data_IF_607193842798
#
_entry.id   IF_607193842798
#
_cell.length_a   1.000
_cell.length_b   1.000
_cell.length_c   1.000
_cell.angle_alpha   90.00
_cell.angle_beta   90.00
_cell.angle_gamma   90.00
#
_symmetry.space_group_name_H-M   'P 1'
#
loop_
_entity.id
_entity.type
_entity.pdbx_description
1 polymer ?
#
# COMPACT_ATOMS: atom_id res chain seq x y z
N UNK A 1 -21.05 -52.17 74.81
CA UNK A 1 -20.73 -52.44 73.08
C UNK A 1 -20.96 -50.78 72.58
N UNK A 2 -19.89 -50.25 72.55
CA UNK A 2 -20.01 -48.67 71.59
C UNK A 2 -19.78 -48.75 70.15
N UNK A 3 -20.71 -48.68 69.15
CA UNK A 3 -20.03 -48.13 68.05
C UNK A 3 -19.36 -47.06 68.02
N UNK A 4 -18.37 -46.70 67.21
CA UNK A 4 -17.68 -45.61 66.84
C UNK A 4 -17.98 -45.75 64.88
N UNK A 5 -19.03 -44.37 64.62
CA UNK A 5 -18.69 -44.28 63.47
C UNK A 5 -17.71 -43.24 63.17
N UNK A 6 -17.50 -43.38 61.91
CA UNK A 6 -16.28 -42.61 61.35
C UNK A 6 -16.69 -41.93 60.57
N UNK A 7 -16.56 -40.23 60.20
CA UNK A 7 -17.32 -39.76 59.23
C UNK A 7 -16.38 -39.44 57.95
N UNK A 8 -16.30 -39.91 57.07
CA UNK A 8 -15.83 -39.02 55.41
C UNK A 8 -15.40 -37.86 55.30
N UNK A 9 -14.55 -37.39 55.57
CA UNK A 9 -14.46 -36.06 54.18
C UNK A 9 -14.50 -35.84 52.79
N UNK A 10 -15.66 -34.92 52.83
CA UNK A 10 -16.08 -34.41 51.34
C UNK A 10 -15.54 -33.30 50.85
N UNK A 11 -14.25 -34.26 50.40
CA UNK A 11 -13.47 -32.79 49.07
C UNK A 11 -14.55 -32.16 48.16
N UNK A 12 -14.30 -30.81 48.38
CA UNK A 12 -14.95 -30.24 46.89
C UNK A 12 -14.15 -29.69 46.54
N UNK A 13 -13.75 -30.28 45.26
CA UNK A 13 -13.06 -29.80 44.01
C UNK A 13 -13.63 -28.27 43.66
N UNK A 14 -12.78 -27.35 43.87
CA UNK A 14 -13.07 -25.87 43.12
C UNK A 14 -12.47 -25.93 41.83
N UNK A 15 -13.40 -26.27 40.50
CA UNK A 15 -12.64 -25.82 39.04
C UNK A 15 -13.09 -24.48 39.19
N UNK A 16 -11.28 -24.10 39.06
CA UNK A 16 -10.78 -22.63 38.73
C UNK A 16 -11.48 -22.18 37.26
N UNK A 17 -12.70 -22.00 36.72
CA UNK A 17 -12.73 -21.78 35.40
C UNK A 17 -11.85 -20.34 35.14
N UNK A 18 -10.27 -20.38 34.59
CA UNK A 18 -9.40 -19.68 33.52
C UNK A 18 -10.49 -19.07 32.13
N UNK A 19 -11.38 -17.66 32.76
CA UNK A 19 -11.50 -16.69 31.55
C UNK A 19 -10.41 -16.71 30.29
N UNK A 20 -10.24 -17.36 29.64
CA UNK A 20 -9.37 -16.67 28.36
C UNK A 20 -9.84 -15.14 28.06
N UNK A 21 -9.78 -14.44 28.48
CA UNK A 21 -9.90 -13.25 27.66
C UNK A 21 -9.23 -12.96 26.21
N UNK A 22 -10.52 -13.42 25.64
CA UNK A 22 -10.60 -12.51 24.23
C UNK A 22 -10.10 -11.42 24.31
N UNK A 23 -9.09 -11.32 23.98
CA UNK A 23 -8.61 -9.72 23.35
C UNK A 23 -9.43 -9.52 21.74
N UNK A 24 -9.75 -8.61 22.26
CA UNK A 24 -10.51 -7.99 21.54
C UNK A 24 -9.64 -7.58 19.73
N UNK A 25 -9.86 -8.30 19.03
CA UNK A 25 -8.76 -8.51 17.79
C UNK A 25 -9.32 -6.79 17.34
N UNK A 26 -8.65 -5.65 17.11
CA UNK A 26 -8.46 -4.19 16.65
C UNK A 26 -8.60 -4.96 14.89
N UNK A 27 -10.27 -4.27 14.65
CA UNK A 27 -11.22 -4.40 12.93
C UNK A 27 -10.36 -3.28 12.73
N UNK A 28 -9.61 -3.67 11.94
CA UNK A 28 -8.81 -2.59 10.72
C UNK A 28 -9.45 -2.16 9.84
N UNK A 29 -10.05 -0.79 9.52
CA UNK A 29 -10.17 -0.56 8.28
C UNK A 29 -9.80 -0.36 7.33
N UNK A 30 -10.38 -0.70 5.64
CA UNK A 30 -9.46 -0.71 4.47
C UNK A 30 -10.30 0.38 3.66
N UNK A 31 -9.37 1.25 2.89
CA UNK A 31 -10.32 1.76 2.15
C UNK A 31 -9.68 2.09 1.02
N UNK A 32 -11.03 1.69 -0.50
CA UNK A 32 -10.36 1.56 -1.81
C UNK A 32 -11.19 2.30 -2.58
N UNK A 33 -10.04 2.52 -3.54
CA UNK A 33 -10.59 3.85 -4.39
C UNK A 33 -11.17 2.97 -5.71
N UNK A 34 -12.29 3.23 -6.26
CA UNK A 34 -12.66 2.43 -7.01
C UNK A 34 -12.67 3.84 -8.47
N UNK A 35 -11.57 3.50 -9.33
CA UNK A 35 -11.53 4.73 -10.19
C UNK A 35 -12.58 4.63 -11.14
N UNK A 36 -13.20 3.89 -11.67
CA UNK A 36 -14.63 3.70 -12.64
C UNK A 36 -16.08 4.02 -12.38
N UNK A 37 -16.09 4.31 -10.97
CA UNK A 37 -17.31 4.54 -10.06
C UNK A 37 -17.41 5.76 -9.57
N UNK A 38 -16.08 6.82 -9.51
CA UNK A 38 -15.63 7.33 -8.91
C UNK A 38 -16.20 7.30 -7.26
N UNK A 39 -15.44 6.39 -6.56
CA UNK A 39 -15.75 6.23 -5.44
C UNK A 39 -15.06 5.27 -4.42
N UNK A 40 -15.67 5.26 -3.17
CA UNK A 40 -14.87 4.85 -2.30
C UNK A 40 -15.36 3.75 -1.70
N UNK A 41 -15.00 2.58 -1.72
CA UNK A 41 -15.27 1.45 -0.68
C UNK A 41 -14.45 1.22 0.59
N UNK A 42 -15.16 0.66 1.93
CA UNK A 42 -14.88 0.54 3.08
C UNK A 42 -15.05 -0.60 3.36
N UNK A 43 -13.98 -1.49 3.86
CA UNK A 43 -13.98 -3.31 4.24
C UNK A 43 -13.57 -2.90 5.44
N UNK A 44 -14.41 -4.20 6.58
CA UNK A 44 -14.03 -4.22 7.42
C UNK A 44 -13.26 -5.32 7.47
N UNK A 45 -11.51 -5.67 8.20
CA UNK A 45 -10.78 -6.97 8.16
C UNK A 45 -10.78 -7.49 8.59
N UNK A 46 -11.53 -7.73 9.61
CA UNK A 46 -11.72 -8.93 10.54
C UNK A 46 -13.33 -9.53 10.01
N UNK A 47 -14.72 -9.13 9.16
CA UNK A 47 -15.69 -9.57 8.73
C UNK A 47 -15.32 -9.85 7.38
N UNK A 48 -13.88 -9.46 6.25
CA UNK A 48 -13.82 -9.42 5.00
C UNK A 48 -14.98 -9.17 4.72
N UNK A 49 -15.31 -7.75 4.84
CA UNK A 49 -16.62 -7.49 3.74
C UNK A 49 -16.51 -6.18 3.82
N UNK A 50 -17.28 -5.56 2.39
CA UNK A 50 -17.55 -3.96 2.24
C UNK A 50 -18.80 -3.80 3.07
N UNK A 51 -18.42 -2.52 4.02
CA UNK A 51 -19.65 -1.97 5.09
C UNK A 51 -20.16 -0.96 4.74
N UNK A 52 -19.52 -0.32 3.43
CA UNK A 52 -19.52 1.07 3.33
C UNK A 52 -19.00 1.23 1.60
N UNK A 53 -19.90 2.11 0.82
CA UNK A 53 -19.69 2.63 -0.08
C UNK A 53 -20.39 4.06 -0.97
N UNK A 54 -19.14 4.98 -0.92
CA UNK A 54 -19.54 6.49 -1.06
C UNK A 54 -19.01 6.60 -2.44
N UNK A 55 -19.88 8.00 -2.74
CA UNK A 55 -19.07 8.41 -4.14
C UNK A 55 -18.32 9.60 -3.75
N UNK A 56 -17.05 9.86 -4.27
CA UNK A 56 -16.09 11.09 -4.29
C UNK A 56 -15.67 11.66 -5.88
N UNK A 57 -14.24 12.11 -5.45
CA UNK A 57 -14.24 12.85 -6.86
C UNK A 57 -13.66 12.06 -8.41
N UNK A 58 -13.73 12.66 -9.28
CA UNK A 58 -13.64 11.80 -10.03
C UNK A 58 -12.57 11.29 -10.67
N UNK A 59 -12.41 9.97 -11.31
CA UNK A 59 -11.07 8.68 -10.98
C UNK A 59 -9.82 9.02 -10.11
N UNK A 60 -10.42 8.35 -8.75
CA UNK A 60 -10.06 8.32 -7.80
C UNK A 60 -8.92 7.31 -7.97
N UNK A 61 -7.46 7.36 -7.30
CA UNK A 61 -7.02 6.69 -7.66
C UNK A 61 -5.91 6.39 -6.27
N UNK A 62 -4.32 7.32 -6.40
CA UNK A 62 -3.72 7.04 -4.86
C UNK A 62 -4.15 7.23 -4.05
N UNK A 63 -4.09 6.72 -2.90
CA UNK A 63 -5.13 7.09 -1.34
C UNK A 63 -3.69 6.59 -0.28
N UNK A 64 -3.75 7.52 0.85
CA UNK A 64 -3.22 7.89 2.09
C UNK A 64 -3.57 7.99 3.25
N UNK A 65 -3.69 7.44 4.18
CA UNK A 65 -4.51 8.14 5.57
C UNK A 65 -3.73 9.11 6.31
N UNK A 66 -3.98 10.48 7.01
CA UNK A 66 -3.36 10.94 8.08
C UNK A 66 -2.25 9.92 8.84
N UNK A 67 -1.60 10.43 9.70
CA UNK A 67 -0.47 9.89 10.60
C UNK A 67 -1.75 9.72 11.58
N UNK A 68 -2.38 10.48 12.02
CA UNK A 68 -3.69 9.59 13.42
C UNK A 68 -4.91 9.41 13.21
N UNK A 69 -4.57 8.71 11.87
CA UNK A 69 -5.62 8.13 11.01
C UNK A 69 -7.35 8.91 10.89
N UNK A 70 -7.29 10.23 11.08
CA UNK A 70 -8.74 10.60 10.79
C UNK A 70 -8.97 11.07 9.26
N UNK A 71 -7.93 11.31 8.56
CA UNK A 71 -7.93 11.84 7.12
C UNK A 71 -8.24 10.36 6.21
N UNK A 72 -8.47 10.23 5.56
CA UNK A 72 -8.56 9.54 4.01
C UNK A 72 -7.90 10.82 3.08
N UNK A 73 -7.06 10.54 2.14
CA UNK A 73 -6.45 12.15 1.38
C UNK A 73 -6.45 10.58 0.31
N UNK A 74 -7.21 11.22 -1.06
CA UNK A 74 -7.35 10.80 -2.38
C UNK A 74 -7.19 11.73 -3.45
N UNK A 75 -5.90 11.23 -4.22
CA UNK A 75 -5.85 12.03 -5.41
C UNK A 75 -7.10 11.36 -6.57
N UNK A 76 -8.06 12.38 -7.17
CA UNK A 76 -9.23 12.58 -7.77
C UNK A 76 -8.48 13.22 -9.02
N UNK A 77 -8.08 12.48 -9.99
CA UNK A 77 -7.25 12.89 -11.32
C UNK A 77 -7.65 13.48 -12.54
N UNK A 78 -9.23 13.69 -12.76
CA UNK A 78 -10.05 13.95 -13.38
C UNK A 78 -10.49 15.41 -12.77
N UNK A 79 -10.61 15.81 -11.63
CA UNK A 79 -10.78 16.56 -10.74
C UNK A 79 -9.86 17.71 -10.83
N UNK A 80 -8.42 17.03 -10.86
CA UNK A 80 -7.12 17.72 -11.13
C UNK A 80 -6.87 18.40 -9.23
N UNK A 81 -7.43 17.41 -8.35
CA UNK A 81 -6.96 17.70 -7.27
C UNK A 81 -7.25 16.72 -6.23
N UNK A 82 -6.44 17.18 -4.65
CA UNK A 82 -6.81 15.93 -4.00
C UNK A 82 -7.65 16.14 -2.50
N UNK A 83 -8.42 15.25 -2.70
CA UNK A 83 -9.34 15.48 -1.47
C UNK A 83 -9.67 14.58 -0.54
N UNK A 84 -9.33 15.26 0.76
CA UNK A 84 -9.37 14.93 2.39
C UNK A 84 -10.91 14.24 2.31
N UNK A 85 -11.07 13.54 3.23
CA UNK A 85 -12.63 13.03 3.50
C UNK A 85 -12.28 12.29 5.54
N UNK A 86 -13.23 12.59 6.36
CA UNK A 86 -13.12 11.67 7.61
C UNK A 86 -13.55 10.43 7.36
N UNK A 87 -12.25 10.04 7.93
CA UNK A 87 -12.23 8.64 7.64
C UNK A 87 -13.19 8.01 8.32
N UNK A 88 -14.23 8.32 9.59
CA UNK A 88 -15.22 7.42 10.11
C UNK A 88 -16.37 7.95 9.03
N UNK A 89 -16.69 9.08 9.05
CA UNK A 89 -17.83 10.17 8.28
C UNK A 89 -17.95 9.67 6.96
N UNK A 90 -16.90 9.74 6.26
CA UNK A 90 -16.56 9.69 4.75
C UNK A 90 -17.19 11.17 4.37
N UNK A 91 -17.12 11.90 5.33
CA UNK A 91 -18.04 13.53 4.47
C UNK A 91 -16.08 14.02 4.37
N UNK A 92 -16.36 14.84 2.97
CA UNK A 92 -15.66 15.94 2.50
C UNK A 92 -15.58 17.09 3.74
N UNK A 93 -14.20 17.00 3.21
CA UNK A 93 -13.22 18.06 4.68
C UNK A 93 -13.12 19.00 3.85
N UNK A 94 -12.12 19.07 2.73
CA UNK A 94 -11.28 20.16 2.02
C UNK A 94 -10.59 19.20 0.96
N UNK A 95 -10.31 20.42 -0.18
CA UNK A 95 -9.64 20.20 -1.52
C UNK A 95 -8.01 20.54 -0.82
N UNK A 96 -7.18 19.69 -1.19
CA UNK A 96 -5.62 20.21 -1.52
C UNK A 96 -5.39 20.54 -2.64
N UNK A 97 -4.55 21.62 -2.91
CA UNK A 97 -4.11 21.94 -4.04
C UNK A 97 -3.32 20.58 -5.14
N UNK A 98 -3.13 20.57 -6.21
CA UNK A 98 -2.36 19.66 -7.27
C UNK A 98 -2.38 20.02 -8.57
N UNK A 99 -1.70 19.93 -9.40
CA UNK A 99 -1.24 19.78 -10.55
C UNK A 99 -2.42 19.02 -11.67
N UNK A 100 -2.49 19.00 -12.99
CA UNK A 100 -3.43 17.63 -13.61
C UNK A 100 -2.81 16.31 -13.31
N UNK A 101 -3.74 15.82 -13.16
CA UNK A 101 -3.97 14.04 -13.30
C UNK A 101 -2.65 13.95 -12.23
N UNK A 102 -3.30 14.24 -11.22
CA UNK A 102 -2.46 13.72 -9.72
C UNK A 102 -2.77 12.14 -9.65
N UNK A 103 -1.61 11.59 -9.58
CA UNK A 103 -1.58 9.76 -9.60
C UNK A 103 -1.28 9.40 -8.15
N UNK A 104 -0.09 9.06 -7.61
CA UNK A 104 0.13 8.33 -6.50
C UNK A 104 1.03 10.04 -5.73
N UNK A 105 0.50 9.32 -4.33
CA UNK A 105 0.59 10.35 -3.38
C UNK A 105 1.42 9.70 -2.07
N UNK A 106 2.27 10.30 -1.30
CA UNK A 106 2.78 10.23 -0.28
C UNK A 106 2.88 11.19 0.93
N UNK A 107 2.66 10.66 1.88
CA UNK A 107 2.77 11.23 3.52
C UNK A 107 4.52 11.26 4.30
N UNK A 108 4.79 12.84 4.02
CA UNK A 108 5.96 12.86 5.16
C UNK A 108 5.73 12.24 6.27
N UNK A 109 6.75 11.48 6.99
CA UNK A 109 6.47 11.32 8.55
C UNK A 109 6.46 12.21 9.76
N UNK A 110 6.75 13.57 8.92
CA UNK A 110 5.69 14.59 9.86
C UNK A 110 4.56 14.86 10.04
N UNK A 111 4.02 14.28 9.31
CA UNK A 111 2.36 13.86 9.19
C UNK A 111 1.78 15.45 8.60
N UNK A 112 2.87 16.36 7.92
CA UNK A 112 2.32 17.76 7.72
C UNK A 112 2.12 18.26 5.81
N UNK A 113 3.41 17.98 5.52
CA UNK A 113 3.80 17.53 4.09
C UNK A 113 3.31 16.22 3.27
N UNK A 114 2.73 16.67 2.06
CA UNK A 114 1.96 15.71 1.32
C UNK A 114 3.25 15.67 0.05
N UNK A 115 3.01 14.67 -0.59
CA UNK A 115 3.90 14.81 -1.77
C UNK A 115 3.33 14.03 -2.80
N UNK A 116 2.57 14.76 -4.22
CA UNK A 116 2.18 14.37 -5.09
C UNK A 116 2.52 14.41 -6.53
N UNK A 117 2.47 13.09 -7.18
CA UNK A 117 3.03 13.31 -8.33
C UNK A 117 1.87 13.25 -9.08
N UNK A 118 1.84 14.29 -10.31
CA UNK A 118 1.45 14.66 -11.17
C UNK A 118 1.50 14.72 -13.01
N UNK A 119 0.88 13.59 -13.13
CA UNK A 119 1.56 13.33 -14.55
C UNK A 119 1.48 14.01 -15.59
N UNK A 120 0.71 15.12 -15.90
CA UNK A 120 0.71 15.63 -17.04
C UNK A 120 1.53 17.43 -17.07
N UNK A 121 2.22 17.32 -15.86
CA UNK A 121 3.35 18.61 -15.49
C UNK A 121 3.81 18.11 -15.01
N UNK A 122 4.58 16.79 -15.35
CA UNK A 122 6.09 16.53 -14.82
C UNK A 122 6.57 16.92 -13.84
N UNK A 123 5.62 17.10 -12.38
CA UNK A 123 6.03 18.03 -11.25
C UNK A 123 5.63 17.11 -10.54
N UNK A 124 6.53 16.89 -9.37
CA UNK A 124 5.99 16.52 -8.11
C UNK A 124 5.62 17.68 -7.23
N UNK A 125 4.51 17.94 -6.80
CA UNK A 125 4.01 19.54 -5.73
C UNK A 125 4.25 18.92 -4.15
N UNK A 126 4.51 19.56 -3.24
CA UNK A 126 4.73 19.58 -1.85
C UNK A 126 3.53 20.63 -1.49
N UNK A 127 2.56 19.94 -0.53
CA UNK A 127 1.44 20.43 0.36
C UNK A 127 2.02 20.63 1.61
N UNK A 128 1.51 21.78 2.44
CA UNK A 128 1.29 21.39 3.59
C UNK A 128 -0.49 21.13 3.80
N UNK A 129 -0.53 20.40 4.78
CA UNK A 129 -1.90 19.47 4.73
C UNK A 129 -2.92 20.83 5.65
N UNK A 130 -2.24 21.27 6.73
CA UNK A 130 -3.01 21.67 7.88
C UNK A 130 -3.52 23.28 6.80
N UNK A 131 -2.60 24.01 6.09
CA UNK A 131 -2.67 25.17 5.78
C UNK A 131 -3.46 25.22 4.08
N UNK A 132 -3.05 23.72 3.66
CA UNK A 132 -3.48 23.54 2.11
C UNK A 132 -3.03 24.50 1.37
N UNK A 133 -1.92 24.80 1.64
CA UNK A 133 -0.87 25.64 0.66
C UNK A 133 0.03 24.99 -0.15
N UNK A 134 0.42 25.29 -1.48
CA UNK A 134 1.62 24.42 -1.85
C UNK A 134 2.91 25.22 -1.38
N UNK A 135 3.74 24.59 -1.02
CA UNK A 135 4.57 24.22 -0.31
C UNK A 135 5.64 25.02 -1.56
N UNK A 136 6.03 23.92 -2.79
CA UNK A 136 6.58 24.30 -4.00
C UNK A 136 6.52 22.77 -4.66
N UNK A 137 7.08 23.43 -5.98
CA UNK A 137 6.71 22.40 -6.63
C UNK A 137 8.05 21.78 -7.36
N UNK A 138 8.39 20.76 -7.89
CA UNK A 138 9.89 19.92 -7.75
C UNK A 138 9.96 19.59 -9.46
N UNK A 139 10.53 19.64 -10.14
CA UNK A 139 10.63 19.52 -11.76
C UNK A 139 11.32 17.93 -11.76
N UNK A 140 10.69 16.50 -12.04
CA UNK A 140 11.09 15.24 -12.35
C UNK A 140 10.88 15.07 -13.94
N UNK A 141 11.24 13.57 -14.11
CA UNK A 141 10.60 13.14 -15.98
C UNK A 141 9.46 13.19 -15.89
N UNK A 142 9.34 12.96 -17.11
CA UNK A 142 8.24 12.76 -17.82
C UNK A 142 7.04 11.54 -17.40
N UNK A 143 5.25 11.94 -17.21
CA UNK A 143 4.86 11.31 -16.39
C UNK A 143 5.14 10.77 -15.05
N UNK A 144 5.25 11.54 -14.01
CA UNK A 144 5.43 10.94 -12.61
C UNK A 144 4.54 10.22 -12.08
N UNK A 145 4.43 9.21 -11.38
CA UNK A 145 3.13 8.27 -11.54
C UNK A 145 4.28 7.71 -9.81
N UNK A 146 5.26 6.69 -9.38
CA UNK A 146 5.48 6.30 -7.88
C UNK A 146 6.26 7.88 -6.75
N UNK A 147 5.71 7.35 -5.63
CA UNK A 147 6.20 8.17 -4.22
C UNK A 147 7.00 7.36 -3.44
N UNK A 148 8.19 6.89 -3.69
CA UNK A 148 8.29 6.18 -1.85
C UNK A 148 8.99 6.85 -1.04
N UNK A 149 8.63 7.33 -0.10
CA UNK A 149 9.13 8.35 1.28
C UNK A 149 10.08 7.41 1.98
N UNK A 150 11.26 7.48 1.60
CA UNK A 150 12.40 7.30 3.23
C UNK A 150 11.63 6.96 4.46
N UNK A 151 11.69 6.10 5.30
CA UNK A 151 11.30 6.02 6.62
C UNK A 151 11.82 6.69 7.90
N UNK A 152 12.96 7.26 7.73
CA UNK A 152 13.53 8.94 8.03
C UNK A 152 12.90 10.15 7.56
N UNK A 153 12.02 9.96 6.52
CA UNK A 153 11.33 11.10 5.70
C UNK A 153 12.64 11.87 4.89
N UNK A 154 13.88 11.48 5.13
CA UNK A 154 14.79 12.51 4.34
C UNK A 154 14.85 12.30 3.03
N UNK A 155 14.46 11.30 2.19
CA UNK A 155 14.54 10.98 0.63
C UNK A 155 13.24 10.83 0.34
N UNK A 156 12.63 11.09 -0.79
CA UNK A 156 11.96 10.88 -1.40
C UNK A 156 12.35 10.22 -3.07
N UNK A 157 11.76 9.64 -3.61
CA UNK A 157 12.17 8.91 -4.41
C UNK A 157 10.63 8.87 -5.34
N UNK A 158 10.31 9.43 -6.51
CA UNK A 158 9.72 9.54 -7.20
C UNK A 158 10.18 8.74 -9.11
N UNK A 159 9.66 8.27 -9.53
CA UNK A 159 9.72 7.51 -10.62
C UNK A 159 8.73 8.31 -11.79
N UNK A 160 9.30 8.35 -12.91
CA UNK A 160 8.47 8.72 -14.20
C UNK A 160 8.41 7.79 -15.12
N UNK A 161 7.73 7.58 -15.81
CA UNK A 161 7.33 6.57 -16.86
C UNK A 161 7.93 6.39 -18.06
N UNK A 162 7.66 7.67 -18.42
CA UNK A 162 8.33 7.65 -19.98
C UNK A 162 10.32 8.12 -19.95
N UNK A 163 10.58 8.57 -18.77
CA UNK A 163 12.02 8.57 -18.91
C UNK A 163 12.71 7.59 -18.22
N UNK A 164 11.68 6.83 -17.43
CA UNK A 164 12.33 5.37 -17.18
C UNK A 164 13.39 5.82 -16.35
N UNK A 165 13.07 6.94 -15.27
CA UNK A 165 13.72 7.56 -14.03
C UNK A 165 12.99 7.03 -12.94
N UNK A 166 13.99 7.06 -11.55
CA UNK A 166 14.07 6.88 -10.45
C UNK A 166 14.41 8.25 -9.61
N UNK A 167 13.90 9.17 -9.31
CA UNK A 167 14.44 10.34 -8.88
C UNK A 167 14.54 10.16 -7.57
N UNK A 168 16.08 10.79 -7.29
CA UNK A 168 16.21 11.16 -6.01
C UNK A 168 16.15 12.43 -5.07
N UNK A 169 14.90 12.84 -4.57
CA UNK A 169 14.90 14.10 -3.95
C UNK A 169 15.11 14.53 -2.39
N UNK A 170 15.65 15.66 -1.92
CA UNK A 170 16.01 16.09 -0.82
C UNK A 170 14.81 16.68 -0.10
N UNK A 171 14.02 15.88 0.99
CA UNK A 171 13.21 16.45 1.45
C UNK A 171 12.99 18.21 2.51
N UNK A 172 14.18 18.39 2.83
CA UNK A 172 14.34 19.20 3.21
C UNK A 172 14.78 20.34 2.38
N UNK A 173 15.35 20.36 1.17
CA UNK A 173 15.74 21.36 0.56
C UNK A 173 14.84 21.42 -0.45
N UNK A 174 14.19 20.26 -1.26
CA UNK A 174 12.97 20.17 -2.35
C UNK A 174 13.66 20.11 -3.47
N UNK A 175 15.06 19.31 -3.37
CA UNK A 175 15.57 19.28 -4.90
C UNK A 175 15.56 17.84 -5.45
N UNK A 176 15.72 17.83 -6.42
CA UNK A 176 16.39 16.53 -7.04
C UNK A 176 17.91 16.59 -6.93
N UNK A 177 18.82 15.68 -6.14
CA UNK A 177 20.35 15.26 -6.32
C UNK A 177 20.59 14.03 -7.33
N UNK A 178 19.84 13.03 -7.71
CA UNK A 178 20.12 12.01 -8.29
C UNK A 178 18.93 11.30 -9.10
N UNK A 179 19.53 10.74 -9.97
CA UNK A 179 18.61 10.30 -10.80
C UNK A 179 18.91 8.50 -11.43
N UNK A 180 18.42 7.52 -11.05
CA UNK A 180 18.49 5.96 -11.65
C UNK A 180 17.80 5.50 -12.77
N UNK A 181 18.56 5.32 -13.94
CA UNK A 181 17.60 4.60 -14.96
C UNK A 181 17.47 3.57 -14.39
N UNK A 182 15.97 2.91 -14.61
CA UNK A 182 15.44 1.72 -14.36
C UNK A 182 14.95 0.86 -15.94
N UNK A 183 14.34 -0.06 -15.50
CA UNK A 183 13.36 -0.69 -16.79
C UNK A 183 12.57 0.23 -17.21
N UNK A 184 11.42 -0.34 -18.43
CA UNK A 184 10.58 1.11 -19.09
C UNK A 184 9.64 1.11 -18.21
N UNK A 185 9.03 1.87 -18.03
CA UNK A 185 7.28 2.05 -16.92
C UNK A 185 7.62 2.17 -15.54
N UNK A 186 8.51 2.88 -14.84
CA UNK A 186 9.06 2.27 -13.29
C UNK A 186 7.50 3.18 -12.81
N UNK A 187 6.77 2.07 -11.63
CA UNK A 187 5.34 2.27 -11.06
C UNK A 187 5.81 2.69 -10.05
N UNK A 188 6.28 1.69 -9.21
CA UNK A 188 6.49 2.11 -7.66
C UNK A 188 7.56 2.40 -7.02
N UNK A 189 8.27 2.81 -6.09
CA UNK A 189 9.08 2.95 -5.65
C UNK A 189 8.92 2.46 -4.01
N UNK A 190 9.72 1.69 -3.58
CA UNK A 190 9.27 1.55 -1.91
C UNK A 190 10.99 0.96 -1.10
N UNK A 191 10.83 1.81 -0.11
CA UNK A 191 11.90 1.26 0.64
C UNK A 191 11.54 -0.20 1.83
N UNK A 192 12.88 -0.42 1.99
CA UNK A 192 12.54 -1.28 3.22
C UNK A 192 12.58 -0.45 4.39
N UNK A 193 11.85 -1.12 5.70
CA UNK A 193 11.96 -0.43 6.86
C UNK A 193 13.29 0.09 7.59
N UNK A 194 14.39 -0.69 6.92
CA UNK A 194 15.86 -0.69 7.61
C UNK A 194 17.00 0.44 6.23
N UNK A 195 15.77 0.85 5.62
CA UNK A 195 16.40 1.73 4.57
C UNK A 195 17.81 0.98 4.11
N UNK A 196 18.01 -0.07 3.34
CA UNK A 196 18.99 -0.64 3.04
C UNK A 196 18.94 -0.93 1.57
N UNK A 197 17.43 -0.75 1.06
CA UNK A 197 16.74 -1.54 -0.39
C UNK A 197 15.67 -0.33 -0.58
N UNK A 198 15.98 0.34 -1.52
CA UNK A 198 15.09 0.36 -2.42
C UNK A 198 14.49 -0.51 -3.53
N UNK A 199 13.25 -0.79 -3.44
CA UNK A 199 12.95 -1.45 -4.61
C UNK A 199 11.94 -0.74 -6.00
N UNK A 200 12.00 -0.52 -6.97
CA UNK A 200 11.85 -0.41 -8.07
C UNK A 200 10.85 -0.99 -9.32
N UNK A 201 9.59 -1.32 -8.86
CA UNK A 201 9.14 -1.85 -10.29
C UNK A 201 8.84 -0.95 -11.41
N UNK A 202 9.01 -1.97 -12.85
CA UNK A 202 8.80 -1.76 -13.68
C UNK A 202 8.25 -2.48 -14.62
N UNK A 203 6.81 -1.69 -15.07
CA UNK A 203 5.68 -2.78 -15.67
C UNK A 203 5.69 -2.65 -17.05
N UNK A 204 6.42 -2.58 -17.89
CA UNK A 204 6.37 -2.90 -19.25
C UNK A 204 7.82 -3.69 -19.27
N UNK A 205 9.08 -3.19 -18.51
CA UNK A 205 10.11 -3.67 -18.43
C UNK A 205 10.31 -4.94 -18.04
N UNK A 206 8.82 -5.74 -16.94
CA UNK A 206 8.80 -6.60 -16.10
C UNK A 206 9.36 -7.35 -15.61
N UNK A 207 10.09 -6.03 -14.82
CA UNK A 207 11.33 -6.53 -13.77
C UNK A 207 10.81 -5.43 -12.15
N UNK A 208 11.75 -5.65 -11.18
CA UNK A 208 11.84 -5.25 -10.07
C UNK A 208 13.04 -4.73 -9.70
N UNK A 209 13.81 -3.30 -9.83
CA UNK A 209 15.52 -2.68 -9.36
C UNK A 209 15.33 -2.96 -8.23
N UNK A 210 16.43 -3.69 -7.37
CA UNK A 210 16.85 -3.46 -6.25
C UNK A 210 17.50 -2.28 -5.88
N UNK A 211 17.79 -1.69 -5.61
CA UNK A 211 18.57 -0.23 -5.35
C UNK A 211 19.20 0.24 -3.79
N UNK A 212 20.43 0.18 -3.50
CA UNK A 212 21.33 0.76 -2.44
C UNK A 212 20.79 2.01 -2.18
N UNK A 213 20.30 2.32 -1.63
CA UNK A 213 19.91 3.89 -1.12
C UNK A 213 20.83 5.31 -0.70
N UNK A 214 22.10 4.15 -0.12
CA UNK A 214 23.30 5.33 -0.08
C UNK A 214 24.14 6.00 -0.53
N UNK A 215 24.51 4.53 -2.03
CA UNK A 215 25.35 5.01 -2.83
C UNK A 215 23.89 5.03 -4.43
N UNK A 216 22.96 4.95 -4.24
CA UNK A 216 22.33 4.79 -5.84
C UNK A 216 22.23 3.95 -6.75
N UNK A 217 23.13 2.58 -5.95
CA UNK A 217 24.07 1.80 -7.06
C UNK A 217 22.80 0.44 -7.16
N UNK A 218 22.70 -0.11 -8.60
CA UNK A 218 21.68 -1.13 -8.38
C UNK A 218 22.59 -2.65 -7.49
N UNK A 219 21.73 -3.34 -6.99
CA UNK A 219 21.87 -4.73 -5.55
C UNK A 219 22.12 -5.72 -6.58
N UNK A 220 20.49 -5.33 -7.30
CA UNK A 220 20.15 -6.38 -8.22
C UNK A 220 19.06 -5.90 -9.02
N UNK A 221 18.62 -6.97 -10.17
CA UNK A 221 17.25 -6.95 -10.82
C UNK A 221 16.45 -8.55 -10.73
N UNK A 222 15.06 -8.22 -9.96
CA UNK A 222 14.28 -9.52 -10.06
C UNK A 222 13.56 -9.57 -11.57
N UNK A 223 13.91 -10.55 -12.26
CA UNK A 223 13.06 -11.26 -13.41
C UNK A 223 12.04 -12.34 -12.47
N UNK A 224 10.82 -12.12 -13.19
CA UNK A 224 9.66 -13.08 -13.03
C UNK A 224 9.25 -14.38 -14.07
N UNK A 225 9.21 -15.47 -13.79
CA UNK A 225 8.42 -16.45 -14.87
C UNK A 225 7.57 -17.45 -14.52
N UNK A 226 6.51 -17.40 -14.78
CA UNK A 226 5.47 -18.15 -14.29
C UNK A 226 4.86 -18.95 -15.67
N UNK A 227 5.13 -20.27 -15.51
CA UNK A 227 4.49 -21.15 -16.24
C UNK A 227 3.11 -20.94 -16.60
N UNK A 228 2.91 -21.09 -18.25
CA UNK A 228 1.77 -20.52 -19.32
C UNK A 228 0.95 -19.47 -19.06
N UNK A 229 2.30 -18.56 -18.59
CA UNK A 229 1.82 -17.08 -18.49
C UNK A 229 3.00 -16.26 -19.83
N UNK A 230 2.78 -15.54 -20.37
CA UNK A 230 3.04 -14.97 -21.79
C UNK A 230 4.18 -13.83 -20.67
N UNK A 231 5.18 -13.41 -20.77
CA UNK A 231 6.45 -12.74 -20.38
C UNK A 231 5.90 -11.18 -20.50
N UNK A 232 4.83 -10.83 -21.44
CA UNK A 232 4.79 -9.29 -21.59
C UNK A 232 3.26 -9.21 -20.57
N UNK A 233 2.72 -10.17 -19.97
CA UNK A 233 1.54 -9.99 -19.52
C UNK A 233 1.79 -9.66 -17.45
N UNK A 234 3.12 -10.27 -17.64
CA UNK A 234 3.49 -9.83 -16.30
C UNK A 234 4.31 -8.43 -16.16
N UNK A 235 3.26 -7.63 -15.56
CA UNK A 235 3.75 -5.84 -15.62
C UNK A 235 3.91 -5.80 -13.73
N UNK A 236 5.09 -5.52 -13.36
CA UNK A 236 5.63 -5.18 -11.81
C UNK A 236 4.57 -4.15 -11.64
N UNK A 237 3.93 -3.85 -10.53
CA UNK A 237 3.22 -2.60 -10.25
C UNK A 237 3.21 -2.52 -8.84
N UNK A 238 2.35 -2.69 -8.11
CA UNK A 238 2.78 -2.38 -6.25
C UNK A 238 3.53 -3.26 -5.50
N UNK A 239 4.69 -2.34 -4.61
CA UNK A 239 5.41 -3.26 -4.02
C UNK A 239 4.98 -2.78 -2.24
N UNK A 240 4.90 -4.37 -1.74
CA UNK A 240 4.94 -4.34 0.11
C UNK A 240 5.89 -4.83 0.46
N UNK A 241 6.32 -4.47 1.41
CA UNK A 241 7.77 -5.00 2.61
C UNK A 241 7.40 -5.37 2.86
N UNK A 242 7.14 -6.42 4.05
CA UNK A 242 6.65 -6.88 5.43
C UNK A 242 7.70 -6.06 6.55
N UNK A 243 7.10 -5.36 7.84
CA UNK A 243 8.00 -4.93 8.78
C UNK A 243 9.44 -5.17 8.97
N UNK A 244 9.10 -6.91 9.39
CA UNK A 244 10.47 -7.73 9.82
C UNK A 244 11.82 -7.54 8.22
N UNK A 245 11.06 -7.08 7.25
CA UNK A 245 12.13 -7.20 6.46
C UNK A 245 12.11 -8.40 5.76
N UNK A 246 11.83 -9.29 5.52
CA UNK A 246 11.85 -10.70 5.21
C UNK A 246 11.22 -10.78 4.08
N UNK A 247 10.15 -10.68 3.00
CA UNK A 247 9.24 -10.82 2.07
C UNK A 247 8.88 -9.73 1.53
N UNK A 248 9.21 -9.64 0.38
CA UNK A 248 8.35 -8.01 -0.39
C UNK A 248 7.47 -8.98 -1.61
N UNK A 249 5.98 -8.21 -1.33
CA UNK A 249 5.15 -8.75 -2.17
C UNK A 249 4.90 -8.10 -3.48
N UNK A 250 5.01 -8.38 -4.79
CA UNK A 250 5.22 -7.43 -5.89
C UNK A 250 3.67 -8.40 -6.64
N UNK A 251 2.46 -7.25 -6.74
CA UNK A 251 1.31 -7.06 -7.78
C UNK A 251 2.36 -6.94 -9.45
N UNK A 252 1.45 -8.61 -10.25
CA UNK A 252 1.98 -8.67 -11.43
C UNK A 252 1.47 -8.14 -12.81
N UNK A 253 0.27 -7.40 -12.46
CA UNK A 253 -0.71 -6.76 -13.24
C UNK A 253 -1.57 -8.03 -13.66
N UNK A 254 -1.56 -8.13 -15.24
CA UNK A 254 -2.27 -8.89 -16.08
C UNK A 254 -1.56 -10.52 -15.80
N UNK A 255 -1.08 -10.11 -15.11
CA UNK A 255 -0.63 -11.87 -14.61
C UNK A 255 -1.43 -12.51 -13.26
N UNK A 256 -2.35 -11.35 -13.31
CA UNK A 256 -3.15 -12.02 -12.24
C UNK A 256 -2.22 -12.67 -10.77
N UNK A 257 -1.67 -12.17 -10.36
CA UNK A 257 -0.52 -12.53 -9.08
C UNK A 257 0.37 -11.72 -8.53
N UNK A 258 0.48 -12.32 -7.38
CA UNK A 258 1.38 -11.90 -6.27
C UNK A 258 2.48 -12.63 -6.37
N UNK A 259 3.54 -12.14 -6.80
CA UNK A 259 4.93 -12.55 -6.16
C UNK A 259 5.28 -12.61 -4.75
N UNK A 260 5.97 -13.53 -4.30
CA UNK A 260 6.59 -13.46 -2.67
C UNK A 260 8.31 -13.75 -2.62
N UNK A 261 8.95 -12.37 -2.48
CA UNK A 261 10.04 -12.73 -2.83
C UNK A 261 11.30 -12.54 -1.41
N UNK A 262 12.03 -13.29 -1.33
CA UNK A 262 12.85 -13.26 -0.18
C UNK A 262 13.38 -12.24 -0.24
N UNK A 263 13.96 -11.06 0.41
CA UNK A 263 14.45 -10.11 0.21
C UNK A 263 15.79 -10.29 0.07
N UNK A 264 16.26 -11.25 1.08
CA UNK A 264 17.71 -11.24 1.59
C UNK A 264 18.31 -11.94 0.37
N UNK A 265 17.82 -12.83 -0.19
CA UNK A 265 18.08 -13.66 -1.61
C UNK A 265 18.07 -13.10 -2.68
N UNK A 266 16.94 -12.23 -2.69
CA UNK A 266 16.12 -11.76 -3.87
C UNK A 266 15.21 -12.93 -5.04
N UNK A 267 15.13 -13.83 -4.34
CA UNK A 267 14.27 -15.26 -5.06
C UNK A 267 12.89 -15.36 -4.82
N UNK A 268 12.48 -14.98 -5.89
CA UNK A 268 10.86 -15.25 -5.62
C UNK A 268 10.81 -17.12 -5.52
N UNK A 269 9.54 -16.78 -4.17
CA UNK A 269 9.84 -18.09 -3.71
C UNK A 269 8.27 -19.06 -4.03
N UNK A 270 7.28 -17.68 -4.28
CA UNK A 270 6.16 -18.60 -4.70
C UNK A 270 5.82 -17.32 -5.70
N UNK A 271 4.36 -17.76 -6.04
CA UNK A 271 3.01 -16.99 -7.21
C UNK A 271 2.08 -17.20 -6.26
N UNK A 272 1.01 -15.95 -5.76
CA UNK A 272 -0.12 -16.50 -5.34
C UNK A 272 -1.28 -15.85 -6.35
N UNK A 273 -1.65 -16.65 -6.84
CA UNK A 273 -3.30 -16.50 -7.79
C UNK A 273 -4.26 -15.35 -6.52
N UNK A 274 -4.52 -14.72 -7.83
CA UNK A 274 -5.27 -13.02 -7.12
C UNK A 274 -6.79 -12.97 -7.77
N UNK A 275 -7.04 -11.63 -8.20
CA UNK A 275 -8.18 -11.12 -9.08
C UNK A 275 -7.34 -10.72 -10.55
N UNK A 276 -8.55 -10.42 -11.00
CA UNK A 276 -8.02 -9.54 -12.67
C UNK A 276 -7.34 -8.67 -12.78
N UNK A 277 -5.84 -8.15 -13.59
CA UNK A 277 -5.29 -7.12 -13.44
C UNK A 277 -4.88 -6.34 -12.00
N UNK A 278 -4.43 -7.17 -10.82
CA UNK A 278 -3.70 -6.45 -9.80
C UNK A 278 -3.13 -5.41 -9.65
N UNK A 279 -3.33 -4.13 -9.37
CA UNK A 279 -3.22 -2.67 -9.26
C UNK A 279 -1.90 -2.70 -7.74
N UNK A 280 -2.40 -2.24 -6.47
CA UNK A 280 -1.87 -1.73 -4.99
C UNK A 280 -1.96 -2.94 -4.05
N UNK A 281 -1.41 -2.87 -3.55
CA UNK A 281 -1.71 -3.78 -2.10
C UNK A 281 -1.41 -3.09 -1.14
N UNK A 282 -1.92 -3.65 -0.14
CA UNK A 282 -1.66 -2.75 1.76
C UNK A 282 -1.52 -3.99 2.61
N UNK A 283 -0.71 -3.94 3.42
CA UNK A 283 -1.02 -4.40 4.92
C UNK A 283 -1.68 -4.42 5.88
N UNK A 284 -2.33 -4.55 6.36
CA UNK A 284 -2.56 -4.91 7.86
C UNK A 284 -2.19 -3.96 9.07
N UNK A 285 -1.73 -3.28 9.69
CA UNK A 285 -1.05 -2.59 10.46
C UNK A 285 -0.04 -4.15 11.31
N UNK A 286 -1.11 -5.18 11.75
CA UNK A 286 -0.01 -6.10 12.15
C UNK A 286 0.91 -7.16 11.44
N UNK A 287 0.59 -6.85 9.95
CA UNK A 287 0.60 -7.08 8.90
C UNK A 287 0.46 -9.09 8.66
N UNK A 288 -0.65 -9.28 9.64
CA UNK A 288 -1.35 -10.09 9.15
C UNK A 288 -2.01 -10.57 7.74
N UNK A 289 -2.53 -9.30 7.36
CA UNK A 289 -3.21 -9.65 6.09
C UNK A 289 -2.72 -8.62 5.01
N UNK A 290 -2.76 -9.02 3.80
CA UNK A 290 -2.38 -7.91 2.48
C UNK A 290 -3.58 -8.27 1.67
N UNK A 291 -4.26 -6.85 1.54
CA UNK A 291 -5.07 -6.66 0.67
C UNK A 291 -4.60 -6.28 -0.52
N UNK A 292 -4.89 -6.29 -1.87
CA UNK A 292 -4.66 -6.16 -3.52
C UNK A 292 -5.79 -5.86 -4.09
N UNK A 293 -5.98 -4.91 -5.11
CA UNK A 293 -6.80 -4.24 -5.85
C UNK A 293 -6.63 -4.64 -6.88
N UNK A 294 -8.00 -5.25 -7.76
CA UNK A 294 -8.06 -6.29 -8.97
C UNK A 294 -8.70 -5.40 -9.60
N UNK A 295 -8.42 -4.83 -10.82
CA UNK A 295 -9.27 -3.46 -11.11
C UNK A 295 -10.20 -4.14 -12.43
N UNK A 296 -9.61 -5.73 -13.04
CA UNK A 296 -10.28 -5.69 -14.39
C UNK A 296 -11.88 -6.72 -13.40
N UNK A 297 -11.65 -7.39 -12.48
CA UNK A 297 -12.03 -8.57 -11.85
C UNK A 297 -13.24 -7.20 -10.54
N UNK A 298 -12.86 -6.22 -10.25
CA UNK A 298 -13.65 -5.19 -9.51
C UNK A 298 -13.76 -5.79 -8.04
N UNK A 299 -12.80 -6.61 -7.87
CA UNK A 299 -12.54 -7.52 -6.60
C UNK A 299 -11.43 -7.13 -5.73
N UNK A 300 -11.08 -6.82 -4.27
CA UNK A 300 -9.88 -6.83 -3.34
C UNK A 300 -9.80 -8.55 -2.69
N UNK A 301 -8.66 -9.00 -3.04
CA UNK A 301 -8.27 -10.15 -2.64
C UNK A 301 -7.81 -10.08 -1.31
N UNK A 302 -7.86 -10.61 0.01
CA UNK A 302 -7.36 -11.01 0.99
C UNK A 302 -6.13 -12.17 1.23
N UNK A 303 -4.89 -11.61 1.00
CA UNK A 303 -4.14 -12.66 1.07
C UNK A 303 -3.55 -12.83 3.44
N UNK A 304 -3.83 -14.03 3.21
CA UNK A 304 -2.72 -14.48 5.04
C UNK A 304 -1.81 -14.13 4.42
N UNK A 305 -0.89 -13.53 5.41
CA UNK A 305 0.63 -13.01 4.89
C UNK A 305 1.27 -14.75 5.54
N UNK A 306 1.14 -15.57 6.22
CA UNK A 306 1.68 -15.91 7.34
C UNK A 306 1.94 -17.14 6.26
N UNK A 307 0.68 -17.61 5.70
CA UNK A 307 0.48 -19.25 5.32
C UNK A 307 0.61 -18.35 3.60
N UNK A 308 1.25 -17.82 3.61
CA UNK A 308 1.07 -17.14 1.87
C UNK A 308 -0.14 -17.42 0.67
N UNK A 309 -1.42 -17.40 1.30
CA UNK A 309 -2.27 -17.53 0.31
C UNK A 309 -3.51 -16.34 0.28
N UNK A 310 -4.05 -16.38 -0.56
CA UNK A 310 -5.21 -15.90 -0.61
C UNK A 310 -6.67 -16.74 0.07
N UNK A 311 -7.20 -15.77 0.90
CA UNK A 311 -8.24 -16.19 1.82
C UNK A 311 -9.87 -15.95 1.05
N UNK A 312 -9.94 -14.67 0.72
CA UNK A 312 -10.91 -14.40 0.28
C UNK A 312 -10.74 -13.58 -1.09
N UNK A 313 -12.12 -13.04 -1.32
CA UNK A 313 -12.24 -12.14 -2.45
C UNK A 313 -13.69 -11.54 -2.37
N UNK A 314 -13.29 -10.05 -2.28
CA UNK A 314 -14.34 -9.26 -1.76
C UNK A 314 -14.64 -7.97 -3.06
N UNK A 315 -16.18 -8.39 -3.30
CA UNK A 315 -16.49 -7.21 -4.36
C UNK A 315 -16.35 -6.04 -4.01
N UNK A 316 -15.80 -5.16 -4.58
CA UNK A 316 -16.07 -3.83 -4.33
C UNK A 316 -16.78 -2.71 -5.54
N UNK A 317 -16.42 -1.34 -5.66
CA UNK A 317 -16.65 -0.87 -7.26
C UNK A 317 -15.71 -1.71 -8.08
N UNK A 318 -16.21 -0.48 -9.35
CA UNK A 318 -15.60 -0.92 -10.71
C UNK A 318 -14.22 -0.19 -10.70
N UNK A 319 -13.24 -1.26 -10.71
CA UNK A 319 -11.53 -0.91 -11.10
C UNK A 319 -10.89 -0.01 -10.38
N UNK A 320 -11.30 -1.24 -8.64
CA UNK A 320 -10.51 -0.53 -7.80
C UNK A 320 -8.77 -0.66 -7.85
N UNK A 321 -8.41 0.65 -7.67
CA UNK A 321 -7.05 1.03 -7.97
C UNK A 321 -6.35 0.74 -6.67
N UNK A 322 -6.32 2.26 -6.02
CA UNK A 322 -6.08 2.36 -4.73
C UNK A 322 -6.33 1.88 -3.45
N UNK A 323 -5.38 1.21 -2.07
CA UNK A 323 -5.72 1.02 -0.88
C UNK A 323 -5.04 1.44 -0.04
N UNK A 324 -5.93 1.96 1.35
CA UNK A 324 -4.75 2.25 2.37
C UNK A 324 -5.83 1.78 3.39
N UNK A 325 -4.81 1.04 4.65
CA UNK A 325 -5.70 0.68 6.04
C UNK A 325 -5.62 1.72 6.98
N UNK A 326 -6.77 1.55 8.04
CA UNK A 326 -6.45 2.16 9.12
C UNK A 326 -5.46 2.40 10.39
N UNK A 327 -4.75 2.97 10.84
CA UNK A 327 -3.37 2.46 11.49
C UNK A 327 -4.24 1.53 12.58
N UNK A 328 -5.13 2.15 13.57
CA UNK A 328 -5.89 1.47 14.48
C UNK A 328 -7.24 0.69 13.97
#
# INVERSE_FOLDING_TARGET
>A
MSRFAQALPVFVAAAAMTSFGATAANAYTAYITNEKDNSLSVIDTDKLEVIKTVKIGQRPRGIVMSKDGKWVIVCTSDDNDVKVYDAKTLEFVKSLPSGPDPELLTLHPDGKRLYIANEDDNLVTVVDIETSKVVTEIPVGVEPEGMGMSPDGKVLVNTSETTNMAHFIDTENHKTFDNVLVDSRPRVAMFNTAQTQLWVSSEVGGTVAVINPADRKLITKINFEIPGVEKEAIQPVGIRITKDGKFAFIALGPANRVAVVDTSTFKVLKYILVGQRVWQMYFTPDDKLLLTTNGASNDVTVIDVASQKAIKSIKVGRYPWGVVVSPD
#
